data_IF_528141875883
#
_entry.id   IF_528141875883
#
_cell.length_a   1.000
_cell.length_b   1.000
_cell.length_c   1.000
_cell.angle_alpha   90.00
_cell.angle_beta   90.00
_cell.angle_gamma   90.00
#
_symmetry.space_group_name_H-M   'P 1'
#
loop_
_entity.id
_entity.type
_entity.pdbx_description
1 polymer ?
#
# COMPACT_ATOMS: atom_id res chain seq x y z
N UNK A 1 -5.44 -13.32 -19.36
CA UNK A 1 -6.39 -13.10 -18.27
C UNK A 1 -6.56 -12.57 -16.46
N UNK A 2 -8.25 -12.22 -16.78
CA UNK A 2 -8.62 -11.64 -15.54
C UNK A 2 -7.98 -12.29 -14.11
N UNK A 3 -8.05 -11.48 -13.12
CA UNK A 3 -7.65 -11.80 -12.06
C UNK A 3 -8.54 -13.09 -11.67
N UNK A 4 -7.62 -14.16 -11.66
CA UNK A 4 -8.39 -15.22 -10.64
C UNK A 4 -9.14 -14.74 -9.59
N UNK A 5 -10.58 -15.31 -9.14
CA UNK A 5 -11.91 -15.60 -8.22
C UNK A 5 -12.34 -16.51 -7.72
N UNK A 6 -11.89 -17.29 -7.93
CA UNK A 6 -12.39 -18.78 -7.35
C UNK A 6 -11.35 -20.01 -7.96
N UNK A 7 -11.58 -21.25 -6.86
CA UNK A 7 -10.63 -22.46 -7.21
C UNK A 7 -11.53 -23.39 -6.44
N UNK A 8 -11.62 -24.26 -7.14
CA UNK A 8 -12.48 -25.73 -6.90
C UNK A 8 -11.24 -26.76 -7.10
N UNK A 9 -11.38 -27.47 -5.90
CA UNK A 9 -10.50 -28.76 -4.96
C UNK A 9 -10.86 -29.82 -5.35
N UNK A 10 -10.46 -30.56 -6.41
CA UNK A 10 -11.50 -32.04 -6.56
C UNK A 10 -10.29 -32.90 -5.32
N UNK A 11 -11.26 -34.05 -4.92
CA UNK A 11 -11.06 -35.11 -4.06
C UNK A 11 -9.56 -35.68 -4.14
N UNK A 12 -9.29 -35.87 -5.57
CA UNK A 12 -8.04 -36.37 -5.36
C UNK A 12 -7.09 -35.70 -5.27
N UNK A 13 -7.20 -34.43 -5.19
CA UNK A 13 -5.81 -33.70 -4.91
C UNK A 13 -5.24 -33.52 -3.37
N UNK A 14 -6.47 -33.52 -2.77
CA UNK A 14 -6.73 -33.24 -1.39
C UNK A 14 -6.66 -34.60 -0.53
N UNK A 15 -7.50 -35.62 -0.82
CA UNK A 15 -7.48 -36.54 0.10
C UNK A 15 -6.47 -38.03 -0.30
N UNK A 16 -5.93 -38.81 0.73
CA UNK A 16 -5.00 -40.01 0.66
C UNK A 16 -5.63 -40.84 1.67
N UNK A 17 -4.73 -42.09 2.02
CA UNK A 17 -5.18 -42.89 2.54
C UNK A 17 -3.86 -43.04 3.63
N UNK A 18 -4.15 -43.20 5.00
CA UNK A 18 -3.16 -43.36 6.39
C UNK A 18 -2.74 -45.07 5.87
N UNK A 19 -3.31 -45.94 5.40
CA UNK A 19 -2.57 -47.13 4.96
C UNK A 19 -3.59 -48.65 5.69
N UNK A 20 -4.66 -47.54 6.86
CA UNK A 20 -5.48 -48.47 7.16
C UNK A 20 -6.86 -48.21 7.00
N UNK A 21 -7.23 -47.07 5.88
CA UNK A 21 -8.71 -47.00 5.61
C UNK A 21 -8.86 -46.19 5.35
N UNK A 22 -8.12 -45.06 6.54
CA UNK A 22 -8.65 -43.75 7.20
C UNK A 22 -8.07 -42.54 6.32
N UNK A 23 -9.32 -41.99 5.82
CA UNK A 23 -8.62 -40.39 5.22
C UNK A 23 -7.73 -39.48 6.09
N UNK A 24 -7.36 -39.22 5.07
CA UNK A 24 -6.03 -38.06 5.27
C UNK A 24 -5.82 -37.07 4.19
N UNK A 25 -5.81 -35.79 4.43
CA UNK A 25 -5.32 -34.88 3.71
C UNK A 25 -3.86 -34.77 3.33
N UNK A 26 -3.54 -35.13 2.01
CA UNK A 26 -2.07 -35.10 1.23
C UNK A 26 -0.91 -34.35 1.73
N UNK A 27 0.18 -34.67 1.60
CA UNK A 27 0.79 -33.69 2.22
C UNK A 27 0.84 -32.29 1.57
N UNK A 28 1.11 -31.23 1.91
CA UNK A 28 1.04 -29.75 1.62
C UNK A 28 -0.22 -29.22 0.95
N UNK A 29 -1.47 -30.19 1.44
CA UNK A 29 -2.88 -29.90 1.52
C UNK A 29 -3.32 -28.94 2.53
N UNK A 30 -2.99 -29.15 3.48
CA UNK A 30 -3.37 -28.75 4.60
C UNK A 30 -2.93 -26.85 5.04
N UNK A 31 -1.54 -26.73 4.28
CA UNK A 31 -1.12 -25.75 4.31
C UNK A 31 -1.90 -24.59 2.85
N UNK A 32 -1.52 -25.25 2.23
CA UNK A 32 -2.80 -24.38 0.59
C UNK A 32 -3.96 -24.32 1.56
N UNK A 33 -4.77 -25.23 2.22
CA UNK A 33 -6.06 -24.53 2.42
C UNK A 33 -6.31 -23.30 3.52
N UNK A 34 -5.15 -23.97 4.68
CA UNK A 34 -4.95 -22.50 5.21
C UNK A 34 -4.47 -21.39 4.86
N UNK A 35 -3.93 -21.05 3.67
CA UNK A 35 -3.61 -20.07 2.52
C UNK A 35 -4.73 -19.48 1.93
N UNK A 36 -5.56 -20.34 1.13
CA UNK A 36 -6.41 -20.02 0.59
C UNK A 36 -7.84 -19.74 1.28
N UNK A 37 -7.72 -19.62 2.41
CA UNK A 37 -8.49 -19.76 3.37
C UNK A 37 -9.26 -17.88 3.50
N UNK A 38 -8.08 -17.47 3.46
CA UNK A 38 -7.77 -15.77 3.67
C UNK A 38 -7.69 -15.22 2.24
N UNK A 39 -7.26 -15.72 1.09
CA UNK A 39 -7.30 -15.53 -0.68
C UNK A 39 -8.07 -14.35 -0.95
N UNK A 40 -9.29 -14.32 -0.36
CA UNK A 40 -10.24 -13.78 -1.40
C UNK A 40 -11.09 -14.13 -2.40
N UNK A 41 -9.93 -15.63 -2.48
CA UNK A 41 -10.94 -16.42 -3.69
C UNK A 41 -11.85 -17.14 -2.90
N UNK A 42 -13.33 -16.96 -3.61
CA UNK A 42 -14.08 -18.23 -3.70
C UNK A 42 -13.27 -19.55 -3.57
N UNK A 43 -13.44 -20.59 -2.72
CA UNK A 43 -12.95 -21.68 -2.58
C UNK A 43 -13.70 -22.82 -2.39
N UNK A 44 -13.67 -24.18 -3.06
CA UNK A 44 -15.03 -24.89 -3.02
C UNK A 44 -14.34 -26.39 -3.11
N UNK A 45 -14.70 -27.41 -2.46
CA UNK A 45 -14.26 -29.18 -2.77
C UNK A 45 -15.04 -29.67 -3.75
N UNK A 46 -15.14 -30.30 -4.45
CA UNK A 46 -15.92 -31.36 -4.88
C UNK A 46 -15.32 -33.00 -4.64
N UNK A 47 -16.47 -33.77 -4.84
CA UNK A 47 -15.80 -34.92 -4.95
C UNK A 47 -17.02 -36.02 -6.34
N UNK A 48 -16.70 -37.20 -6.07
CA UNK A 48 -17.37 -38.17 -7.44
C UNK A 48 -17.99 -38.98 -6.70
N UNK A 49 -18.79 -39.80 -7.02
CA UNK A 49 -19.68 -41.00 -6.32
C UNK A 49 -18.65 -42.28 -6.25
N UNK A 50 -17.47 -42.29 -6.62
CA UNK A 50 -17.00 -43.55 -5.92
C UNK A 50 -16.04 -43.18 -4.91
N UNK A 51 -16.46 -41.94 -4.17
CA UNK A 51 -15.53 -41.92 -3.35
C UNK A 51 -16.78 -42.51 -1.63
N UNK A 52 -15.76 -42.92 -1.10
CA UNK A 52 -16.58 -43.74 0.30
C UNK A 52 -17.05 -42.66 1.17
N UNK A 53 -18.15 -43.54 1.72
CA UNK A 53 -18.66 -42.15 2.63
C UNK A 53 -17.69 -41.92 3.70
N UNK A 54 -17.16 -42.90 3.78
CA UNK A 54 -15.89 -42.30 4.82
C UNK A 54 -15.22 -41.11 4.63
N UNK A 55 -14.69 -40.91 3.53
CA UNK A 55 -13.96 -40.03 2.82
C UNK A 55 -15.12 -38.86 2.38
N UNK A 56 -16.26 -39.19 2.13
CA UNK A 56 -17.02 -37.69 1.62
C UNK A 56 -17.72 -37.67 3.04
N UNK A 57 -17.59 -37.22 4.15
CA UNK A 57 -17.71 -37.36 5.47
C UNK A 57 -16.18 -36.13 5.90
N UNK A 58 -15.33 -36.67 5.74
CA UNK A 58 -13.95 -36.45 6.53
C UNK A 58 -13.68 -34.91 5.41
N UNK A 59 -13.91 -35.44 3.98
CA UNK A 59 -13.93 -33.61 3.20
C UNK A 59 -14.70 -32.59 3.37
N UNK A 60 -16.38 -32.90 3.84
CA UNK A 60 -17.35 -32.29 4.21
C UNK A 60 -16.89 -31.53 5.45
N UNK A 61 -16.41 -32.31 6.44
CA UNK A 61 -16.19 -31.69 7.82
C UNK A 61 -15.00 -30.59 7.65
N UNK A 62 -13.56 -31.29 6.64
CA UNK A 62 -12.38 -30.36 6.50
C UNK A 62 -13.36 -28.99 5.56
N UNK A 63 -13.74 -29.21 4.78
CA UNK A 63 -14.44 -27.31 3.85
C UNK A 63 -15.14 -26.99 4.59
N UNK A 64 -15.90 -27.34 5.90
CA UNK A 64 -16.27 -26.40 6.93
C UNK A 64 -15.72 -26.23 8.33
N UNK A 65 -14.05 -26.92 8.12
CA UNK A 65 -13.24 -26.41 9.15
C UNK A 65 -12.60 -25.02 8.71
N UNK A 66 -12.40 -24.98 7.07
CA UNK A 66 -11.88 -23.97 6.38
C UNK A 66 -13.40 -22.75 5.79
N UNK A 67 -14.29 -23.26 6.17
CA UNK A 67 -15.23 -22.16 5.50
C UNK A 67 -16.03 -22.49 3.82
N UNK A 68 -15.48 -23.49 3.60
CA UNK A 68 -15.38 -23.62 1.89
C UNK A 68 -16.43 -24.75 1.48
N UNK A 69 -17.39 -24.03 0.07
CA UNK A 69 -18.28 -24.93 0.06
C UNK A 69 -17.66 -26.38 -0.68
N UNK A 70 -18.73 -27.34 -0.62
CA UNK A 70 -18.25 -28.87 -0.65
C UNK A 70 -19.39 -29.21 -1.82
N UNK A 71 -19.43 -29.94 -2.91
CA UNK A 71 -20.36 -30.74 -3.84
C UNK A 71 -20.28 -31.70 -3.78
N UNK A 72 -21.14 -32.79 -4.78
CA UNK A 72 -20.77 -34.23 -5.12
C UNK A 72 -20.97 -33.64 -6.45
N UNK A 73 -20.37 -34.12 -7.49
CA UNK A 73 -20.63 -33.96 -9.24
C UNK A 73 -21.21 -35.01 -9.93
N UNK A 74 -21.85 -35.98 -9.02
CA UNK A 74 -22.21 -37.22 -9.65
C UNK A 74 -23.96 -37.53 -9.23
N UNK A 75 -24.13 -36.38 -8.50
CA UNK A 75 -25.49 -36.14 -7.93
C UNK A 75 -26.50 -36.18 -9.42
N UNK A 76 -28.03 -36.79 -9.22
CA UNK A 76 -28.79 -36.64 -10.27
C UNK A 76 -28.87 -34.66 -10.80
N UNK A 77 -28.52 -34.20 -9.91
CA UNK A 77 -28.17 -32.33 -9.45
C UNK A 77 -27.30 -32.31 -10.09
N UNK A 78 -25.92 -32.74 -10.44
CA UNK A 78 -24.81 -32.53 -10.15
C UNK A 78 -24.47 -30.96 -10.93
N UNK A 79 -24.99 -30.77 -11.94
CA UNK A 79 -25.10 -29.49 -13.11
C UNK A 79 -25.70 -28.79 -12.41
N UNK A 80 -26.97 -28.91 -11.63
CA UNK A 80 -27.66 -27.90 -10.81
C UNK A 80 -26.79 -27.30 -9.56
N UNK A 81 -26.19 -28.28 -8.95
CA UNK A 81 -25.55 -28.00 -7.81
C UNK A 81 -24.36 -27.06 -7.90
N UNK A 82 -23.55 -27.73 -9.51
CA UNK A 82 -22.29 -26.60 -9.58
C UNK A 82 -22.68 -25.11 -10.15
N UNK A 83 -24.04 -25.06 -10.70
CA UNK A 83 -24.75 -23.83 -11.38
C UNK A 83 -24.96 -22.86 -10.30
N UNK A 84 -25.44 -23.67 -9.09
CA UNK A 84 -25.80 -23.04 -7.53
C UNK A 84 -24.79 -22.26 -7.39
N UNK A 85 -23.54 -23.02 -6.89
CA UNK A 85 -21.79 -22.83 -6.67
C UNK A 85 -21.50 -21.75 -7.35
N UNK A 86 -21.74 -21.29 -8.74
CA UNK A 86 -21.44 -20.72 -9.86
C UNK A 86 -22.15 -19.08 -9.08
N UNK A 87 -23.68 -19.12 -9.04
CA UNK A 87 -24.39 -18.26 -8.55
C UNK A 87 -23.88 -17.68 -7.15
N UNK A 88 -23.97 -18.70 -6.25
CA UNK A 88 -23.40 -18.50 -4.88
C UNK A 88 -21.99 -17.81 -4.67
N UNK A 89 -20.97 -18.08 -5.47
CA UNK A 89 -19.84 -17.50 -5.92
C UNK A 89 -19.84 -15.96 -7.03
N UNK A 90 -20.55 -15.75 -7.71
CA UNK A 90 -20.91 -14.72 -8.34
C UNK A 90 -20.07 -13.81 -8.85
N UNK A 91 -19.47 -15.04 -9.97
CA UNK A 91 -17.86 -15.30 -10.83
C UNK A 91 -18.50 -15.48 -12.07
N UNK A 92 -17.93 -14.63 -12.81
CA UNK A 92 -17.86 -15.07 -14.56
C UNK A 92 -17.27 -16.01 -14.58
N UNK A 93 -16.88 -17.27 -15.20
CA UNK A 93 -16.09 -18.49 -15.62
C UNK A 93 -14.96 -18.13 -15.84
N UNK A 94 -14.81 -17.35 -17.18
CA UNK A 94 -13.20 -17.02 -17.30
C UNK A 94 -11.99 -16.83 -16.44
N UNK A 95 -12.82 -16.58 -15.03
CA UNK A 95 -11.37 -16.16 -13.59
C UNK A 95 -11.73 -17.43 -12.71
N UNK A 96 -11.79 -18.48 -13.00
CA UNK A 96 -11.61 -19.31 -12.02
C UNK A 96 -10.74 -21.02 -12.42
N UNK A 97 -10.26 -21.96 -11.64
CA UNK A 97 -9.77 -22.62 -11.19
C UNK A 97 -10.12 -24.11 -11.17
N UNK A 98 -10.15 -25.09 -11.67
CA UNK A 98 -10.30 -26.51 -11.20
C UNK A 98 -9.22 -27.08 -11.29
N UNK A 99 -8.84 -27.82 -10.38
CA UNK A 99 -7.44 -28.60 -9.61
C UNK A 99 -7.78 -29.90 -9.09
N UNK A 100 -7.11 -31.00 -10.31
CA UNK A 100 -7.43 -32.18 -10.49
C UNK A 100 -6.11 -32.86 -10.15
N UNK A 101 -5.92 -34.25 -9.67
CA UNK A 101 -4.84 -35.18 -10.14
C UNK A 101 -5.32 -36.24 -11.23
N UNK A 102 -6.53 -36.04 -11.74
CA UNK A 102 -7.09 -37.29 -13.11
C UNK A 102 -6.74 -36.23 -13.95
N UNK A 103 -6.60 -36.58 -15.23
CA UNK A 103 -6.05 -36.22 -16.67
C UNK A 103 -7.02 -36.21 -17.92
N UNK A 104 -8.01 -37.12 -17.18
CA UNK A 104 -9.27 -36.99 -18.20
C UNK A 104 -10.58 -37.71 -17.67
N UNK A 105 -11.38 -36.29 -17.23
CA UNK A 105 -12.01 -36.50 -16.09
C UNK A 105 -13.74 -35.83 -16.86
N UNK A 106 -14.60 -36.30 -16.94
CA UNK A 106 -15.89 -36.10 -17.83
C UNK A 106 -16.10 -34.65 -17.31
N UNK A 107 -16.19 -34.70 -15.94
CA UNK A 107 -16.38 -33.11 -15.61
C UNK A 107 -15.68 -32.13 -16.19
N UNK A 108 -14.60 -32.59 -16.51
CA UNK A 108 -13.39 -31.21 -17.85
C UNK A 108 -13.45 -31.02 -18.12
N UNK A 109 -14.83 -31.15 -18.93
CA UNK A 109 -15.37 -30.63 -20.21
C UNK A 109 -16.22 -29.54 -19.92
N UNK A 110 -17.10 -30.11 -18.81
CA UNK A 110 -17.97 -29.05 -18.48
C UNK A 110 -17.97 -27.83 -17.62
N UNK A 111 -16.69 -28.03 -16.96
CA UNK A 111 -15.68 -26.85 -16.46
C UNK A 111 -15.25 -25.70 -17.79
N UNK A 112 -14.72 -26.83 -18.72
CA UNK A 112 -13.95 -26.23 -19.94
C UNK A 112 -15.38 -25.28 -20.74
N UNK A 113 -16.18 -25.86 -20.81
CA UNK A 113 -17.16 -24.99 -21.25
C UNK A 113 -17.30 -23.37 -20.84
N UNK A 114 -17.38 -23.33 -19.42
CA UNK A 114 -17.37 -22.20 -18.82
C UNK A 114 -16.37 -21.19 -18.69
N UNK A 115 -15.53 -21.20 -19.82
CA UNK A 115 -14.13 -21.17 -19.27
C UNK A 115 -12.69 -21.13 -18.30
N UNK A 116 -13.66 -21.73 -17.63
CA UNK A 116 -12.30 -22.09 -16.12
C UNK A 116 -11.23 -22.91 -16.89
N UNK A 117 -10.18 -22.80 -16.22
CA UNK A 117 -8.58 -23.00 -16.62
C UNK A 117 -8.25 -24.35 -15.35
N UNK A 118 -8.21 -25.60 -16.08
CA UNK A 118 -7.97 -26.56 -15.49
C UNK A 118 -5.97 -26.98 -15.04
N UNK A 119 -5.83 -27.25 -13.99
CA UNK A 119 -4.43 -27.39 -13.51
C UNK A 119 -4.57 -28.56 -13.00
N UNK A 120 -3.99 -29.98 -13.35
CA UNK A 120 -3.44 -30.80 -13.12
C UNK A 120 -2.10 -31.22 -12.29
N UNK A 121 -1.98 -31.91 -11.25
CA UNK A 121 -1.33 -32.15 -10.18
C UNK A 121 -0.65 -32.85 -10.36
N UNK A 122 0.45 -33.57 -9.64
CA UNK A 122 1.62 -34.54 -9.76
C UNK A 122 2.09 -35.85 -11.24
N UNK A 123 1.50 -34.58 -12.43
CA UNK A 123 2.06 -35.29 -13.69
C UNK A 123 3.60 -34.74 -14.69
N UNK A 124 4.32 -35.64 -15.11
CA UNK A 124 5.69 -35.19 -15.11
C UNK A 124 5.59 -34.62 -16.72
N UNK A 125 6.37 -33.50 -16.65
CA UNK A 125 6.27 -32.19 -17.34
C UNK A 125 6.65 -32.38 -18.99
N UNK A 126 6.13 -33.67 -19.65
CA UNK A 126 6.44 -33.64 -20.87
C UNK A 126 5.56 -33.63 -22.01
N UNK A 127 4.20 -33.34 -21.22
CA UNK A 127 2.96 -33.21 -22.37
C UNK A 127 2.81 -31.43 -22.60
N UNK A 128 3.23 -31.17 -23.83
CA UNK A 128 2.31 -29.90 -24.91
C UNK A 128 1.45 -29.04 -23.44
N UNK A 129 2.38 -27.63 -23.55
CA UNK A 129 0.76 -26.56 -22.88
C UNK A 129 -0.40 -26.72 -23.96
N UNK A 130 -1.10 -26.94 -23.55
CA UNK A 130 -2.43 -26.69 -24.19
C UNK A 130 -3.46 -25.65 -23.44
N UNK A 131 -4.41 -24.76 -24.09
CA UNK A 131 -4.42 -23.46 -23.61
C UNK A 131 -5.52 -23.45 -22.33
N UNK A 132 -5.91 -24.55 -22.21
CA UNK A 132 -6.78 -25.05 -21.13
C UNK A 132 -6.33 -25.56 -20.19
N UNK A 133 -4.94 -26.67 -20.19
CA UNK A 133 -4.59 -27.07 -19.40
C UNK A 133 -3.29 -26.71 -18.51
N UNK A 134 -3.19 -25.97 -17.15
CA UNK A 134 -1.39 -26.28 -16.27
C UNK A 134 -1.21 -27.46 -15.72
N UNK A 135 -0.05 -27.35 -15.56
CA UNK A 135 0.70 -28.91 -15.07
C UNK A 135 1.43 -28.10 -13.94
N UNK A 136 1.12 -28.82 -12.72
CA UNK A 136 2.33 -28.35 -11.65
C UNK A 136 2.79 -29.78 -10.65
N UNK A 137 3.79 -30.03 -10.80
CA UNK A 137 4.43 -31.24 -9.83
C UNK A 137 4.14 -31.87 -8.49
N UNK A 138 3.66 -30.16 -7.51
CA UNK A 138 3.23 -30.48 -6.81
C UNK A 138 1.64 -29.81 -6.08
N UNK A 139 0.86 -30.05 -4.81
CA UNK A 139 -0.10 -29.09 -4.97
C UNK A 139 0.16 -27.85 -3.95
N UNK A 140 1.61 -27.70 -3.67
CA UNK A 140 2.11 -26.66 -3.32
C UNK A 140 2.21 -25.40 -4.23
N UNK A 141 2.09 -25.73 -5.40
CA UNK A 141 2.41 -24.85 -6.57
C UNK A 141 1.21 -24.35 -7.11
N UNK A 142 0.14 -24.32 -6.60
CA UNK A 142 -1.36 -23.92 -7.11
C UNK A 142 -1.21 -22.43 -6.75
N UNK A 143 -0.64 -22.03 -5.21
CA UNK A 143 -0.93 -20.49 -5.11
C UNK A 143 -0.01 -19.97 -6.29
N UNK A 144 0.82 -20.42 -6.68
CA UNK A 144 2.23 -19.72 -7.94
C UNK A 144 1.49 -19.78 -8.87
N UNK A 145 0.78 -20.56 -9.18
CA UNK A 145 0.02 -20.49 -10.91
C UNK A 145 -1.10 -19.45 -10.30
N UNK A 146 -1.87 -19.61 -9.28
CA UNK A 146 -2.88 -18.85 -9.51
C UNK A 146 -2.52 -17.33 -9.55
N UNK A 147 -1.26 -16.84 -8.72
CA UNK A 147 -1.11 -15.28 -8.31
C UNK A 147 -0.17 -15.34 -9.73
N UNK A 148 0.71 -15.81 -10.21
CA UNK A 148 1.31 -15.93 -11.52
C UNK A 148 0.38 -15.49 -12.53
N UNK A 149 -0.72 -15.59 -12.43
CA UNK A 149 -2.12 -15.18 -13.47
C UNK A 149 -3.06 -14.61 -12.86
N UNK A 150 -3.00 -13.70 -11.36
CA UNK A 150 -3.79 -13.08 -11.28
C UNK A 150 -2.63 -11.66 -11.15
N UNK A 151 -1.89 -11.12 -12.05
CA UNK A 151 -1.33 -9.86 -12.31
C UNK A 151 -1.84 -8.82 -11.74
N UNK A 152 -2.03 -7.84 -10.41
CA UNK A 152 -2.84 -7.24 -10.28
C UNK A 152 -1.04 -6.46 -9.50
N UNK A 153 -0.59 -5.35 -10.25
CA UNK A 153 0.19 -4.28 -9.44
C UNK A 153 -0.33 -3.62 -8.49
N UNK A 154 0.56 -4.10 -7.28
CA UNK A 154 0.13 -3.65 -5.69
C UNK A 154 -0.37 -4.69 -5.10
N UNK A 155 -1.07 -5.62 -5.54
CA UNK A 155 -1.30 -6.95 -4.13
C UNK A 155 0.30 -7.39 -3.69
N UNK A 156 -0.02 -7.89 -2.19
CA UNK A 156 1.09 -8.40 -1.77
C UNK A 156 1.29 -10.19 -1.91
N UNK A 157 2.39 -10.88 -2.28
CA UNK A 157 1.87 -12.09 -2.77
C UNK A 157 1.48 -12.83 -1.54
N UNK A 158 0.15 -14.23 -1.59
CA UNK A 158 0.06 -15.10 -0.76
C UNK A 158 1.07 -16.21 -0.99
N UNK A 159 1.73 -16.35 -1.33
CA UNK A 159 2.83 -17.38 -1.18
C UNK A 159 4.46 -16.75 -0.54
N UNK A 160 4.75 -17.58 -0.35
CA UNK A 160 6.17 -17.56 0.08
C UNK A 160 7.42 -16.87 -0.94
N UNK A 161 7.44 -15.45 -0.32
CA UNK A 161 8.61 -14.67 -1.29
C UNK A 161 10.15 -15.42 -1.18
N UNK A 162 10.49 -14.61 -1.89
CA UNK A 162 12.39 -14.95 -1.74
C UNK A 162 12.98 -15.32 -0.60
N UNK A 163 12.18 -14.29 0.81
CA UNK A 163 13.00 -14.01 1.77
C UNK A 163 11.70 -14.95 3.11
N UNK A 164 10.72 -15.71 2.23
CA UNK A 164 10.17 -16.46 3.21
C UNK A 164 8.60 -16.03 3.60
N UNK A 165 8.57 -14.69 3.16
CA UNK A 165 6.92 -13.93 4.39
C UNK A 165 6.07 -14.24 2.97
N UNK A 166 4.84 -14.56 3.32
CA UNK A 166 3.32 -14.95 3.12
C UNK A 166 2.81 -13.66 3.78
N UNK A 167 2.07 -13.11 2.75
CA UNK A 167 0.90 -12.26 2.71
C UNK A 167 -0.49 -12.66 3.11
N UNK A 168 -1.18 -12.53 3.84
CA UNK A 168 -2.55 -12.93 4.34
C UNK A 168 -3.44 -11.33 4.56
N UNK A 169 -4.34 -11.39 3.76
CA UNK A 169 -5.40 -9.98 4.21
C UNK A 169 -6.12 -10.78 5.09
N UNK A 170 -6.24 -9.51 5.93
CA UNK A 170 -7.49 -9.38 7.12
C UNK A 170 -8.76 -8.85 6.51
N UNK A 171 -9.51 -9.41 7.13
CA UNK A 171 -11.21 -8.58 7.03
C UNK A 171 -11.57 -8.48 8.14
N UNK A 172 -12.52 -7.17 8.59
CA UNK A 172 -13.92 -7.03 9.31
C UNK A 172 -14.50 -8.17 9.60
N UNK A 173 -14.90 -8.81 8.53
CA UNK A 173 -16.24 -9.61 8.62
C UNK A 173 -16.48 -10.64 9.36
N UNK A 174 -15.17 -11.36 10.36
CA UNK A 174 -14.83 -12.55 11.07
C UNK A 174 -13.92 -11.84 11.74
N UNK A 175 -13.93 -12.28 13.18
CA UNK A 175 -13.32 -12.06 14.13
C UNK A 175 -11.56 -12.23 14.26
N UNK A 176 -11.58 -10.77 14.44
CA UNK A 176 -9.89 -10.60 14.28
C UNK A 176 -9.22 -11.63 15.52
N UNK A 177 -9.40 -12.38 16.20
CA UNK A 177 -8.52 -13.31 17.26
C UNK A 177 -8.26 -14.67 16.60
N UNK A 178 -9.56 -15.04 15.42
CA UNK A 178 -9.06 -16.10 14.48
C UNK A 178 -8.37 -15.95 13.58
N UNK A 179 -7.76 -14.74 13.32
CA UNK A 179 -7.17 -14.48 11.79
C UNK A 179 -5.48 -14.02 12.51
N UNK A 180 -5.79 -13.62 13.45
CA UNK A 180 -4.38 -13.11 14.15
C UNK A 180 -3.75 -14.12 14.80
N UNK A 181 -4.05 -14.80 15.34
CA UNK A 181 -3.77 -16.29 15.73
C UNK A 181 -2.76 -17.06 15.06
N UNK A 182 -3.06 -16.81 13.42
CA UNK A 182 -2.35 -17.46 12.62
C UNK A 182 -1.12 -16.52 11.87
N UNK A 183 -1.14 -15.25 12.06
CA UNK A 183 0.20 -14.25 11.39
C UNK A 183 1.33 -14.04 12.47
N UNK A 184 2.44 -14.16 11.89
CA UNK A 184 3.75 -13.46 13.07
C UNK A 184 3.70 -11.99 13.43
N UNK A 185 2.93 -11.45 12.18
CA UNK A 185 2.92 -9.83 12.29
C UNK A 185 2.06 -8.81 11.39
N UNK A 186 1.11 -8.17 11.50
CA UNK A 186 0.21 -6.72 10.84
C UNK A 186 0.88 -6.15 10.14
N UNK A 187 0.82 -6.10 8.58
CA UNK A 187 1.29 -5.09 8.08
C UNK A 187 0.15 -4.25 7.53
N UNK A 188 0.16 -3.07 7.88
CA UNK A 188 -1.11 -1.69 7.55
C UNK A 188 -0.92 -0.44 6.86
N UNK A 189 -1.62 -0.16 6.41
CA UNK A 189 -1.47 1.69 6.10
C UNK A 189 -2.74 2.08 6.21
N UNK A 190 -2.49 2.50 7.74
CA UNK A 190 -3.48 3.52 8.68
C UNK A 190 -3.85 4.43 8.26
N UNK A 191 -3.01 5.06 7.50
CA UNK A 191 -3.44 6.51 6.63
C UNK A 191 -4.94 6.86 5.89
N UNK A 192 -4.93 5.57 5.28
CA UNK A 192 -5.72 5.01 4.13
C UNK A 192 -7.32 4.71 4.95
N UNK A 193 -7.48 4.28 5.98
CA UNK A 193 -8.58 4.13 7.07
C UNK A 193 -9.04 5.36 7.86
N UNK A 194 -8.20 6.47 7.63
CA UNK A 194 -9.11 7.61 8.41
C UNK A 194 -10.41 8.15 7.69
N UNK A 195 -10.93 8.39 8.71
CA UNK A 195 -12.41 8.18 8.11
C UNK A 195 -12.83 10.24 8.83
N UNK A 196 -11.94 10.62 10.28
CA UNK A 196 -12.29 12.00 10.51
C UNK A 196 -11.17 12.38 11.37
N UNK A 197 -10.85 14.05 11.36
CA UNK A 197 -9.57 14.69 11.92
C UNK A 197 -10.28 16.04 12.36
N UNK A 198 -10.06 15.64 13.52
CA UNK A 198 -10.39 17.09 14.99
C UNK A 198 -9.02 17.43 14.78
N UNK A 199 -8.49 18.54 14.75
CA UNK A 199 -7.93 19.59 14.76
C UNK A 199 -7.46 20.26 16.40
N UNK A 200 -8.26 20.68 16.66
CA UNK A 200 -8.68 21.11 18.24
C UNK A 200 -8.40 20.44 19.50
N UNK A 201 -8.24 19.23 19.23
CA UNK A 201 -8.18 17.55 20.24
C UNK A 201 -6.95 17.79 20.60
N UNK A 202 -5.55 18.77 20.83
CA UNK A 202 -4.44 18.98 20.76
C UNK A 202 -3.38 18.24 21.69
N UNK A 203 -3.95 17.51 22.92
CA UNK A 203 -2.62 17.23 23.80
C UNK A 203 -2.71 15.63 23.87
N UNK A 204 -3.34 14.89 23.24
CA UNK A 204 -2.78 13.74 22.27
C UNK A 204 -3.05 12.98 21.62
N UNK A 205 -2.10 12.58 20.50
CA UNK A 205 -2.87 13.04 18.41
C UNK A 205 -3.58 11.47 18.52
N UNK A 206 -3.49 10.33 19.54
CA UNK A 206 -4.78 9.42 19.55
C UNK A 206 -5.97 9.62 19.29
N UNK A 207 -6.62 11.03 19.90
CA UNK A 207 -7.64 11.13 19.84
C UNK A 207 -8.52 12.22 19.05
N UNK A 208 -7.71 12.86 18.16
CA UNK A 208 -7.41 13.56 17.06
C UNK A 208 -7.76 13.05 16.00
N UNK A 209 -7.81 12.01 15.37
CA UNK A 209 -8.11 10.94 14.74
C UNK A 209 -8.86 9.69 14.55
N UNK A 210 -9.87 10.00 13.73
CA UNK A 210 -11.12 8.49 13.71
C UNK A 210 -10.87 7.84 12.56
N UNK A 211 -10.17 6.15 12.83
CA UNK A 211 -9.96 5.57 11.99
C UNK A 211 -11.47 5.19 11.69
N UNK A 212 -11.42 3.99 11.09
CA UNK A 212 -12.51 3.27 10.46
C UNK A 212 -12.93 1.99 11.32
N UNK A 213 -14.33 1.30 11.97
CA UNK A 213 -14.52 0.86 12.69
C UNK A 213 -13.21 -0.77 12.42
N UNK A 214 -13.40 -0.67 11.55
CA UNK A 214 -12.01 -2.17 11.66
C UNK A 214 -10.74 -1.85 12.10
N UNK A 215 -10.74 -0.72 11.84
CA UNK A 215 -9.39 -0.30 12.31
C UNK A 215 -9.09 -0.07 13.72
N UNK A 216 -10.34 0.81 14.02
CA UNK A 216 -10.09 1.10 15.72
C UNK A 216 -10.19 -0.08 16.14
N UNK A 217 -10.77 -1.62 15.88
CA UNK A 217 -11.10 -2.53 16.16
C UNK A 217 -9.81 -3.60 16.40
N UNK A 218 -9.04 -2.98 15.33
CA UNK A 218 -7.44 -4.00 15.00
C UNK A 218 -6.42 -3.20 15.88
N UNK A 219 -6.87 -1.33 16.39
CA UNK A 219 -6.15 -0.85 17.76
C UNK A 219 -6.29 -1.75 18.79
N UNK A 220 -7.62 -1.55 19.55
CA UNK A 220 -7.55 -2.47 20.60
C UNK A 220 -7.28 -3.35 20.73
N UNK A 221 -7.71 -4.61 20.14
CA UNK A 221 -7.11 -6.03 19.83
C UNK A 221 -5.44 -5.77 20.27
N UNK A 222 -4.80 -4.89 19.12
CA UNK A 222 -3.20 -4.91 19.90
C UNK A 222 -2.96 -4.55 21.00
N UNK A 223 -3.98 -3.30 21.08
CA UNK A 223 -3.54 -3.07 23.28
C UNK A 223 -3.31 -4.35 24.28
N UNK A 224 -4.50 -4.75 23.71
CA UNK A 224 -5.21 -5.98 24.60
C UNK A 224 -4.07 -7.24 24.57
N UNK A 225 -3.10 -7.10 23.29
CA UNK A 225 -2.44 -8.53 22.44
C UNK A 225 -0.90 -7.13 22.48
N UNK A 226 -0.08 -7.33 23.17
CA UNK A 226 1.21 -6.54 23.13
C UNK A 226 1.89 -7.82 21.82
N UNK A 227 2.16 -9.07 22.39
CA UNK A 227 2.83 -9.80 21.56
C UNK A 227 2.14 -9.98 19.86
N UNK A 228 1.35 -9.51 19.48
CA UNK A 228 0.91 -9.12 18.02
C UNK A 228 2.16 -7.97 17.63
N UNK A 229 2.67 -8.50 16.89
CA UNK A 229 3.56 -7.85 16.29
C UNK A 229 3.18 -6.52 15.31
N UNK A 230 2.67 -5.43 14.80
CA UNK A 230 2.48 -4.42 14.06
C UNK A 230 3.24 -3.38 13.79
N UNK A 231 3.17 -3.74 12.46
CA UNK A 231 4.71 -2.58 11.64
C UNK A 231 3.99 -1.72 10.59
N UNK A 232 4.27 -0.49 10.74
CA UNK A 232 4.98 0.01 12.10
C UNK A 232 3.84 0.24 13.04
N UNK A 233 3.70 0.94 14.40
CA UNK A 233 2.93 1.00 15.24
C UNK A 233 2.22 2.48 14.74
N UNK A 234 1.22 2.17 15.25
CA UNK A 234 0.05 3.52 14.90
C UNK A 234 0.88 4.76 15.57
N UNK A 235 1.34 4.96 16.88
CA UNK A 235 2.33 6.26 17.33
C UNK A 235 3.11 6.49 16.89
N UNK A 236 4.05 5.62 15.95
CA UNK A 236 5.03 6.03 14.91
C UNK A 236 4.44 6.78 13.92
N UNK A 237 3.40 5.98 13.16
CA UNK A 237 3.00 7.26 12.30
C UNK A 237 2.32 8.16 12.56
N UNK A 238 1.71 8.34 13.89
CA UNK A 238 0.96 9.77 14.16
C UNK A 238 1.54 11.20 13.89
N UNK A 239 2.97 10.97 14.02
CA UNK A 239 3.62 12.12 13.55
C UNK A 239 3.28 12.65 11.92
N UNK A 240 3.48 11.86 10.99
CA UNK A 240 3.15 12.17 9.44
C UNK A 240 1.32 12.13 8.97
N UNK A 241 1.24 12.49 10.06
CA UNK A 241 -0.81 12.71 9.63
C UNK A 241 -0.99 13.91 10.02
N UNK A 242 0.05 14.96 10.69
CA UNK A 242 -0.39 16.04 10.70
C UNK A 242 0.62 16.92 10.01
N UNK A 243 0.25 17.68 8.93
CA UNK A 243 2.03 18.58 8.44
C UNK A 243 2.05 19.57 9.27
N UNK A 244 1.37 20.01 10.33
CA UNK A 244 2.27 21.14 11.42
C UNK A 244 3.37 20.24 12.10
N UNK A 245 3.13 19.07 12.86
CA UNK A 245 4.18 18.32 13.51
C UNK A 245 5.39 17.53 12.01
N UNK A 246 5.06 17.52 11.22
CA UNK A 246 5.54 17.20 9.95
C UNK A 246 6.77 18.38 9.90
N UNK A 247 5.67 19.32 10.05
CA UNK A 247 7.34 20.85 10.19
C UNK A 247 8.48 21.13 11.29
N UNK A 248 7.45 20.69 12.58
CA UNK A 248 8.13 20.50 13.38
C UNK A 248 8.92 19.72 13.55
N UNK A 249 9.06 18.55 13.53
CA UNK A 249 10.15 17.30 13.56
C UNK A 249 11.06 17.65 12.50
N UNK A 250 11.09 18.35 11.60
CA UNK A 250 12.23 18.53 10.13
C UNK A 250 12.71 20.02 10.66
N UNK A 251 12.37 20.64 11.81
CA UNK A 251 13.26 21.51 12.62
C UNK A 251 14.39 20.46 13.07
N UNK A 252 14.44 19.63 13.57
CA UNK A 252 15.80 19.03 14.00
C UNK A 252 16.78 18.75 13.09
N UNK A 253 16.10 18.74 11.77
CA UNK A 253 17.21 18.70 10.53
C UNK A 253 18.34 19.81 10.74
N UNK A 254 18.36 20.52 11.46
CA UNK A 254 19.43 21.47 12.02
C UNK A 254 20.80 20.65 12.75
N UNK A 255 20.53 20.02 13.24
CA UNK A 255 21.27 18.53 13.63
C UNK A 255 22.02 18.38 13.22
N UNK A 256 22.00 17.95 11.77
CA UNK A 256 22.45 17.26 10.76
C UNK A 256 23.90 18.62 9.96
N UNK A 257 23.16 19.23 10.02
CA UNK A 257 24.15 20.60 9.43
C UNK A 257 25.87 21.22 10.13
N UNK A 258 26.07 20.79 9.05
CA UNK A 258 27.88 21.50 9.08
C UNK A 258 28.06 22.96 8.86
N UNK A 259 29.10 23.57 9.32
CA UNK A 259 29.37 24.97 8.94
C UNK A 259 30.05 25.19 7.71
N UNK A 260 29.91 25.37 6.58
CA UNK A 260 30.46 25.88 5.40
C UNK A 260 29.63 24.77 4.43
N UNK A 261 28.86 24.34 4.61
CA UNK A 261 28.41 23.35 3.61
C UNK A 261 26.62 23.70 2.97
N UNK A 262 25.74 23.48 2.04
CA UNK A 262 24.52 23.56 1.70
C UNK A 262 23.67 22.74 3.12
N UNK A 263 22.73 23.36 3.25
CA UNK A 263 22.00 22.97 4.36
C UNK A 263 20.64 22.06 4.07
N UNK A 264 20.66 21.23 5.45
CA UNK A 264 19.70 20.43 5.07
C UNK A 264 18.08 20.97 5.95
N UNK A 265 17.11 21.72 5.56
CA UNK A 265 16.38 22.33 6.52
C UNK A 265 14.73 21.95 6.10
N UNK A 266 13.77 22.17 6.76
CA UNK A 266 12.42 22.43 6.60
C UNK A 266 12.02 23.61 6.19
N UNK A 267 11.40 24.01 5.34
CA UNK A 267 10.70 25.06 4.46
C UNK A 267 9.99 25.95 5.87
N UNK A 268 10.62 27.15 5.31
CA UNK A 268 9.52 28.23 6.51
C UNK A 268 7.94 27.72 6.18
N UNK A 269 7.68 27.99 7.69
CA UNK A 269 6.47 27.92 7.92
C UNK A 269 5.48 28.42 8.83
N UNK A 270 4.03 28.42 8.89
CA UNK A 270 3.05 28.78 9.64
C UNK A 270 2.06 28.62 9.62
N UNK A 271 1.42 27.72 10.69
CA UNK A 271 0.31 27.49 11.41
C UNK A 271 -1.14 28.60 11.32
N UNK A 272 -2.23 28.76 10.69
CA UNK A 272 -3.10 29.59 10.81
C UNK A 272 -4.39 28.02 10.81
N UNK A 273 -5.35 29.22 12.02
CA UNK A 273 -6.53 28.19 12.05
C UNK A 273 -7.87 29.01 11.15
N UNK A 274 -7.38 30.15 10.58
CA UNK A 274 -8.29 31.23 9.47
C UNK A 274 -7.11 31.98 8.70
N UNK A 275 -8.07 32.31 7.82
CA UNK A 275 -7.28 33.28 6.75
C UNK A 275 -7.65 34.49 6.97
N UNK A 276 -8.16 35.09 8.07
CA UNK A 276 -8.71 36.45 8.06
C UNK A 276 -8.61 36.93 9.36
N UNK A 277 -7.48 36.42 9.94
CA UNK A 277 -6.37 36.78 11.34
C UNK A 277 -5.86 38.02 11.39
N UNK A 278 -6.57 39.27 11.60
CA UNK A 278 -5.87 40.55 12.01
C UNK A 278 -4.73 40.48 11.64
N UNK A 279 -3.94 39.86 12.72
CA UNK A 279 -2.10 39.83 12.26
C UNK A 279 -1.29 39.04 11.38
N UNK A 280 -2.12 38.36 10.79
CA UNK A 280 -1.56 37.38 9.89
C UNK A 280 -0.26 38.05 9.01
N UNK A 281 -0.71 39.17 8.89
CA UNK A 281 0.83 39.88 8.03
C UNK A 281 2.00 39.79 8.91
N UNK A 282 1.96 40.17 9.77
CA UNK A 282 2.74 40.54 11.19
C UNK A 282 3.39 38.98 11.10
N UNK A 283 2.89 37.87 11.67
CA UNK A 283 3.03 36.80 11.46
C UNK A 283 3.74 36.06 10.63
N UNK A 284 3.20 36.14 8.62
CA UNK A 284 3.82 35.73 8.09
C UNK A 284 5.70 36.34 7.59
N UNK A 285 5.45 37.45 8.41
CA UNK A 285 6.81 38.52 8.05
C UNK A 285 7.93 37.83 9.50
N UNK A 286 7.60 37.42 10.74
CA UNK A 286 7.89 36.66 11.76
C UNK A 286 8.81 34.89 11.28
N UNK A 287 7.56 34.40 10.67
CA UNK A 287 7.63 33.02 10.36
C UNK A 287 8.73 32.85 8.92
N UNK A 288 8.83 34.17 8.57
CA UNK A 288 10.02 34.71 6.81
C UNK A 288 9.55 33.89 6.09
N UNK A 289 8.29 33.98 6.07
CA UNK A 289 7.26 33.84 4.44
C UNK A 289 6.94 34.99 3.93
N UNK A 290 7.07 34.49 2.47
CA UNK A 290 7.45 35.19 1.25
C UNK A 290 6.76 34.74 0.12
N UNK A 291 6.21 35.71 -0.80
CA UNK A 291 5.11 35.62 -2.00
C UNK A 291 6.04 34.93 -2.87
N UNK A 292 5.36 33.45 -3.18
CA UNK A 292 3.93 33.24 -3.25
C UNK A 292 4.82 31.91 -2.26
N UNK A 293 3.40 31.76 -1.63
CA UNK A 293 3.04 30.62 -1.00
C UNK A 293 2.20 29.51 -0.58
N UNK A 294 2.91 28.22 -0.57
CA UNK A 294 1.97 27.84 -0.73
C UNK A 294 1.39 26.93 0.58
N UNK A 295 -0.37 26.97 0.14
CA UNK A 295 -1.43 26.57 1.28
C UNK A 295 -1.58 25.25 1.17
N UNK A 296 -1.54 24.16 2.18
CA UNK A 296 -1.69 22.81 2.53
C UNK A 296 -2.75 22.89 3.86
N UNK A 297 -3.82 21.89 3.47
CA UNK A 297 -4.71 21.51 4.74
C UNK A 297 -3.40 20.99 5.93
N UNK A 298 -4.08 21.28 7.14
CA UNK A 298 -3.36 20.55 8.70
C UNK A 298 -3.21 19.05 8.41
N UNK A 299 -3.84 18.18 8.15
CA UNK A 299 -4.55 16.83 7.64
C UNK A 299 -3.22 16.63 6.57
N UNK A 300 -2.82 15.86 6.14
CA UNK A 300 -1.66 15.39 5.63
C UNK A 300 -2.26 14.35 4.79
N UNK A 301 -2.92 13.44 4.71
CA UNK A 301 -3.83 12.12 4.23
C UNK A 301 -4.77 11.77 4.76
N UNK A 302 -5.25 10.85 3.86
CA UNK A 302 -6.24 9.80 4.62
C UNK A 302 -7.79 10.37 3.85
N UNK A 303 -8.02 11.84 4.37
CA UNK A 303 -9.11 12.42 3.46
C UNK A 303 -9.09 12.78 2.45
N UNK A 304 -10.47 12.93 1.55
CA UNK A 304 -10.58 13.55 0.40
C UNK A 304 -10.17 15.15 0.21
N UNK A 305 -10.38 16.08 0.99
CA UNK A 305 -9.67 17.45 1.17
C UNK A 305 -8.17 17.69 1.97
N UNK A 306 -7.76 16.63 2.00
CA UNK A 306 -6.08 16.58 2.60
C UNK A 306 -5.38 17.27 1.59
N UNK A 307 -5.16 16.73 0.57
CA UNK A 307 -5.16 17.01 -1.06
C UNK A 307 -5.53 18.51 -1.63
N UNK A 308 -6.24 19.46 -0.84
CA UNK A 308 -6.62 20.53 -1.90
C UNK A 308 -5.91 21.51 -1.35
N UNK A 309 -5.07 21.99 -2.47
CA UNK A 309 -4.11 23.05 -2.14
C UNK A 309 -4.37 24.19 -2.59
N UNK A 310 -3.43 25.75 -2.28
CA UNK A 310 -3.19 26.41 -3.09
C UNK A 310 -2.25 27.38 -3.23
N UNK A 311 -1.89 27.77 -4.22
CA UNK A 311 -0.44 28.58 -4.32
C UNK A 311 -1.19 30.60 -4.47
N UNK A 312 -0.99 31.04 -3.91
CA UNK A 312 -1.09 32.78 -3.58
C UNK A 312 0.16 33.33 -3.81
N UNK A 313 -0.22 34.39 -4.48
CA UNK A 313 1.07 35.07 -5.07
C UNK A 313 0.97 36.72 -3.91
N UNK A 314 -0.08 37.37 -3.52
CA UNK A 314 -0.42 38.31 -2.73
C UNK A 314 -1.22 38.21 -1.34
N UNK A 315 -1.31 39.04 -0.67
CA UNK A 315 -1.89 38.83 0.52
C UNK A 315 -3.50 38.70 0.01
N UNK A 316 -3.54 39.14 -0.71
CA UNK A 316 -5.54 39.35 -1.14
C UNK A 316 -6.00 37.98 -1.44
N UNK A 317 -4.69 37.38 -1.97
CA UNK A 317 -5.56 35.81 -2.46
C UNK A 317 -6.46 34.96 -1.68
N UNK A 318 -5.80 34.95 -0.24
CA UNK A 318 -5.91 34.72 0.82
C UNK A 318 -7.69 34.51 1.21
N UNK A 319 -8.53 35.36 0.70
CA UNK A 319 -9.84 35.36 0.19
C UNK A 319 -10.61 34.70 -0.76
N UNK A 320 -9.45 34.56 -2.13
CA UNK A 320 -10.32 33.24 -2.70
C UNK A 320 -10.26 32.26 -2.73
N UNK A 321 -9.40 31.47 -1.66
CA UNK A 321 -8.97 30.38 -1.97
C UNK A 321 -9.76 29.54 -0.67
N UNK A 322 -10.26 28.02 -1.41
CA UNK A 322 -11.17 27.27 -0.02
C UNK A 322 -10.28 26.25 0.47
N UNK A 323 -9.06 26.17 0.89
CA UNK A 323 -8.47 24.99 1.32
C UNK A 323 -8.70 25.07 2.69
N UNK A 324 -8.78 24.10 3.36
CA UNK A 324 -9.86 23.40 4.86
C UNK A 324 -8.63 24.02 5.96
N UNK A 325 -9.34 24.54 6.77
CA UNK A 325 -8.67 25.08 8.07
C UNK A 325 -8.91 23.87 9.00
N UNK A 326 -8.04 23.70 9.46
CA UNK A 326 -6.80 24.27 9.61
C UNK A 326 -5.77 24.17 8.44
N UNK A 327 -4.61 25.37 8.78
CA UNK A 327 -3.70 25.29 7.41
C UNK A 327 -2.69 25.61 7.50
N UNK A 328 -1.53 24.85 6.96
CA UNK A 328 0.15 25.04 7.15
C UNK A 328 0.47 26.15 5.62
N UNK A 329 0.56 27.28 5.68
CA UNK A 329 1.45 28.43 4.94
C UNK A 329 2.91 28.07 4.81
N UNK A 330 3.30 27.57 4.08
CA UNK A 330 4.70 26.79 3.77
C UNK A 330 5.19 28.10 2.44
N UNK A 331 6.61 27.77 2.90
CA UNK A 331 7.46 28.42 1.73
C UNK A 331 7.26 27.81 0.52
N UNK A 332 6.82 28.54 -0.94
CA UNK A 332 7.62 28.63 -1.91
C UNK A 332 8.92 28.29 -2.66
N UNK A 333 9.42 27.17 -3.09
CA UNK A 333 11.06 27.47 -2.46
C UNK A 333 11.46 27.01 -4.33
N UNK A 334 12.23 28.31 -5.23
CA UNK A 334 12.27 27.94 -6.62
C UNK A 334 13.04 27.06 -6.69
N UNK A 335 13.17 25.65 -7.34
CA UNK A 335 13.97 24.36 -7.24
C UNK A 335 14.21 24.14 -8.57
N UNK A 336 14.26 24.60 -9.46
CA UNK A 336 14.42 24.50 -11.06
C UNK A 336 13.46 23.55 -11.64
N UNK A 337 12.35 23.51 -11.10
CA UNK A 337 11.26 22.55 -11.31
C UNK A 337 11.35 21.06 -11.08
N UNK A 338 12.16 20.68 -10.30
CA UNK A 338 13.00 19.03 -9.83
C UNK A 338 12.40 18.89 -8.69
N UNK A 339 12.15 17.72 -8.34
CA UNK A 339 11.87 17.41 -6.66
C UNK A 339 12.22 16.07 -7.04
N UNK A 340 12.93 15.69 -5.83
CA UNK A 340 13.71 14.21 -5.36
C UNK A 340 12.88 13.33 -4.90
N UNK A 341 12.32 12.60 -5.04
CA UNK A 341 11.59 11.73 -4.30
C UNK A 341 12.50 10.47 -3.47
N UNK A 342 12.65 10.51 -1.90
CA UNK A 342 13.34 9.25 -1.44
C UNK A 342 12.57 8.21 -0.87
N UNK A 343 13.05 7.12 -0.66
CA UNK A 343 12.05 6.19 -0.31
C UNK A 343 13.12 5.13 0.37
N UNK A 344 12.50 4.73 1.70
CA UNK A 344 12.94 4.36 2.54
C UNK A 344 12.07 2.97 2.95
N UNK A 345 13.19 1.89 2.61
CA UNK A 345 12.81 0.45 2.89
C UNK A 345 13.75 -0.07 3.97
N UNK A 346 13.48 0.13 5.58
CA UNK A 346 14.54 -0.88 6.31
C UNK A 346 16.10 -0.41 6.48
N UNK A 347 17.14 -0.36 5.45
CA UNK A 347 18.18 -0.33 5.69
C UNK A 347 18.47 0.51 4.26
N UNK A 348 17.91 0.25 3.14
CA UNK A 348 18.05 0.75 1.67
C UNK A 348 16.92 1.53 1.85
N UNK A 349 17.68 2.99 1.14
CA UNK A 349 17.67 4.29 0.55
C UNK A 349 17.60 4.50 -1.02
N UNK A 350 16.03 4.80 -1.73
CA UNK A 350 16.18 4.83 -3.07
C UNK A 350 15.96 6.42 -3.30
N UNK A 351 16.42 6.77 -4.44
CA UNK A 351 15.53 8.10 -4.90
C UNK A 351 14.67 7.87 -6.45
N UNK A 352 14.08 8.89 -6.86
CA UNK A 352 13.94 9.34 -8.00
C UNK A 352 13.80 10.59 -8.31
N UNK A 353 13.82 11.21 -9.29
CA UNK A 353 14.17 12.68 -10.08
C UNK A 353 13.16 12.82 -10.76
N UNK A 354 12.04 13.63 -10.21
CA UNK A 354 10.55 14.24 -11.17
C UNK A 354 10.88 15.91 -11.56
N UNK A 355 9.77 15.96 -12.74
CA UNK A 355 9.50 17.45 -12.98
C UNK A 355 8.58 17.75 -11.88
N UNK A 356 8.15 18.49 -11.37
CA UNK A 356 7.77 19.82 -10.34
C UNK A 356 7.31 20.82 -11.20
N UNK A 357 6.64 21.38 -10.51
CA UNK A 357 5.93 23.09 -10.49
C UNK A 357 7.20 24.21 -11.04
N UNK A 358 6.86 24.95 -12.09
CA UNK A 358 7.97 25.77 -12.17
C UNK A 358 8.49 27.01 -11.50
N UNK A 359 9.40 27.36 -11.49
CA UNK A 359 9.81 28.69 -10.10
C UNK A 359 8.61 29.58 -10.60
N UNK A 360 8.49 30.63 -9.11
CA UNK A 360 7.55 31.59 -9.04
C UNK A 360 7.68 32.69 -10.19
N UNK A 361 8.50 32.98 -10.98
CA UNK A 361 8.72 33.66 -12.20
C UNK A 361 7.66 33.52 -12.70
N UNK A 362 7.63 32.24 -13.55
CA UNK A 362 6.80 31.69 -14.58
C UNK A 362 5.50 31.51 -13.88
N UNK A 363 5.54 30.97 -12.69
CA UNK A 363 3.88 30.74 -11.73
C UNK A 363 2.84 32.16 -11.79
N UNK A 364 4.07 33.35 -11.49
CA UNK A 364 3.45 34.41 -11.39
C UNK A 364 2.76 35.06 -12.66
N UNK A 365 3.72 35.09 -13.53
CA UNK A 365 3.69 35.59 -14.99
C UNK A 365 2.32 34.53 -15.56
N UNK A 366 2.50 33.06 -15.51
CA UNK A 366 1.13 32.50 -15.77
C UNK A 366 -0.52 32.81 -15.08
N UNK A 367 -0.18 33.51 -13.89
CA UNK A 367 -1.63 33.98 -12.64
C UNK A 367 -1.92 35.12 -13.35
N UNK A 368 -0.62 35.86 -13.54
CA UNK A 368 -1.16 37.27 -14.28
C UNK A 368 -1.88 37.19 -15.58
N UNK A 369 -1.61 36.58 -16.56
CA UNK A 369 -2.46 36.12 -18.12
C UNK A 369 -3.46 35.80 -17.27
N UNK A 370 -3.80 34.74 -16.11
CA UNK A 370 -5.14 34.38 -16.10
C UNK A 370 -6.00 35.39 -15.07
N UNK A 371 -5.38 36.52 -15.11
CA UNK A 371 -6.05 37.56 -14.20
C UNK A 371 -5.89 37.75 -12.87
N UNK A 372 -4.30 37.50 -12.27
CA UNK A 372 -3.78 37.80 -10.97
C UNK A 372 -4.67 37.09 -10.07
N UNK A 373 -5.11 35.42 -10.26
CA UNK A 373 -5.42 35.10 -9.31
C UNK A 373 -4.59 33.69 -8.60
N UNK A 374 -5.14 33.00 -7.27
CA UNK A 374 -4.03 32.08 -6.77
C UNK A 374 -4.18 31.12 -7.85
N UNK A 375 -3.16 29.70 -7.85
CA UNK A 375 -3.68 28.85 -8.55
C UNK A 375 -4.21 27.87 -7.19
N UNK A 376 -5.18 27.32 -7.53
CA UNK A 376 -6.24 26.38 -6.73
C UNK A 376 -5.57 25.08 -7.39
N UNK A 377 -5.38 23.28 -6.82
CA UNK A 377 -5.09 22.47 -7.51
C UNK A 377 -4.84 21.35 -6.04
N UNK A 378 -5.91 19.92 -6.59
CA UNK A 378 -5.79 18.94 -6.02
C UNK A 378 -3.90 17.90 -6.45
N UNK A 379 -3.11 17.93 -5.15
CA UNK A 379 -1.80 17.60 -5.93
C UNK A 379 -2.02 16.06 -5.90
N UNK A 380 -3.66 15.19 -5.60
CA UNK A 380 -3.32 13.46 -6.51
C UNK A 380 -3.45 13.99 -7.97
N UNK A 381 -4.60 14.85 -8.02
CA UNK A 381 -5.06 14.40 -9.67
C UNK A 381 -4.23 15.72 -10.64
N UNK A 382 -3.90 16.74 -9.98
CA UNK A 382 -3.07 17.60 -11.11
C UNK A 382 -2.44 18.70 -10.10
N UNK A 383 -1.14 18.46 -10.60
CA UNK A 383 -0.55 19.61 -10.37
C UNK A 383 0.21 20.39 -11.33
N UNK A 384 0.73 21.79 -11.19
CA UNK A 384 0.96 22.14 -12.22
C UNK A 384 2.88 22.22 -12.57
N UNK A 385 2.68 21.14 -13.43
CA UNK A 385 4.06 20.59 -13.67
C UNK A 385 4.59 21.72 -14.57
N UNK A 386 5.81 21.83 -14.65
CA UNK A 386 6.92 22.65 -15.73
C UNK A 386 6.55 22.13 -16.89
N UNK A 387 6.28 23.05 -17.87
CA UNK A 387 6.18 22.18 -19.42
C UNK A 387 7.51 22.19 -19.68
N UNK A 388 8.20 20.99 -20.97
CA UNK A 388 9.46 21.10 -21.47
C UNK A 388 10.43 22.55 -21.91
N UNK A 389 9.69 23.77 -22.28
CA UNK A 389 9.98 24.94 -22.20
C UNK A 389 10.42 25.42 -20.87
N UNK A 390 9.61 25.75 -20.21
CA UNK A 390 10.06 26.37 -18.81
C UNK A 390 10.77 25.37 -17.94
N UNK A 391 10.56 23.80 -18.63
CA UNK A 391 12.11 22.99 -17.88
C UNK A 391 13.60 23.32 -18.28
N UNK A 392 13.60 23.82 -19.96
CA UNK A 392 14.48 23.66 -20.82
C UNK A 392 15.41 25.17 -20.16
N UNK A 393 14.58 26.58 -20.15
CA UNK A 393 14.73 27.24 -19.29
C UNK A 393 14.90 27.76 -17.84
N UNK A 394 14.74 26.83 -17.07
CA UNK A 394 14.73 26.30 -15.85
C UNK A 394 16.70 26.37 -15.80
N UNK A 395 16.41 24.98 -16.75
CA UNK A 395 17.69 24.31 -16.44
C UNK A 395 19.37 25.27 -17.00
N UNK A 396 18.93 26.20 -17.65
CA UNK A 396 19.88 27.25 -18.75
C UNK A 396 20.42 28.42 -17.46
N UNK A 397 19.46 28.66 -16.20
CA UNK A 397 19.33 29.85 -15.22
C UNK A 397 20.10 29.27 -14.21
N UNK A 398 19.81 27.85 -13.75
CA UNK A 398 20.33 27.22 -12.58
C UNK A 398 20.99 26.42 -12.94
N UNK A 399 22.75 26.56 -12.79
CA UNK A 399 23.85 25.68 -12.65
C UNK A 399 22.79 24.57 -11.90
N UNK A 400 22.99 23.00 -12.53
CA UNK A 400 22.21 22.25 -11.82
C UNK A 400 22.61 21.42 -10.72
N UNK A 401 22.82 22.15 -9.08
CA UNK A 401 22.95 22.20 -7.94
C UNK A 401 22.54 20.34 -7.93
N UNK A 402 23.87 19.56 -8.05
CA UNK A 402 23.64 18.54 -7.47
C UNK A 402 23.33 17.65 -6.31
N UNK A 403 22.37 16.94 -6.06
CA UNK A 403 21.90 16.26 -4.90
C UNK A 403 22.80 15.90 -4.04
N UNK A 404 23.23 16.08 -2.87
CA UNK A 404 23.97 15.88 -2.07
C UNK A 404 23.44 14.41 -1.26
N UNK A 405 23.55 13.49 -2.06
CA UNK A 405 22.93 12.17 -1.79
C UNK A 405 23.14 11.72 -0.36
N UNK A 406 24.39 11.76 0.05
CA UNK A 406 24.96 11.76 1.36
C UNK A 406 24.48 12.33 2.28
N UNK A 407 24.29 13.64 1.98
CA UNK A 407 23.96 14.59 3.26
C UNK A 407 22.31 13.94 3.24
N UNK A 408 21.64 13.88 2.24
CA UNK A 408 20.06 13.53 2.28
C UNK A 408 20.24 11.61 2.71
N UNK A 409 21.01 11.05 2.18
CA UNK A 409 20.74 9.67 3.07
C UNK A 409 20.91 9.55 4.47
N UNK A 410 21.77 10.81 5.43
CA UNK A 410 21.84 11.52 6.64
C UNK A 410 20.61 11.46 7.19
N UNK A 411 19.99 12.34 6.35
CA UNK A 411 18.57 12.96 6.67
C UNK A 411 17.71 11.73 6.63
N UNK A 412 17.46 10.67 6.39
CA UNK A 412 16.73 9.74 5.53
C UNK A 412 16.99 8.69 7.03
N UNK A 413 18.32 8.34 7.59
CA UNK A 413 18.59 7.70 8.78
C UNK A 413 17.83 8.35 9.71
N UNK A 414 18.86 9.84 9.92
CA UNK A 414 18.23 10.61 11.19
C UNK A 414 16.58 10.53 11.15
N UNK A 415 15.59 10.71 10.21
CA UNK A 415 14.05 10.53 10.37
C UNK A 415 14.12 9.08 10.82
N UNK A 416 14.37 7.92 9.91
CA UNK A 416 14.08 6.75 10.74
C UNK A 416 14.15 6.56 12.03
N UNK A 417 14.92 6.91 12.60
CA UNK A 417 15.66 7.03 13.88
C UNK A 417 14.26 7.96 15.13
N UNK A 418 14.08 8.96 14.42
CA UNK A 418 13.46 9.91 15.25
C UNK A 418 11.70 9.41 15.33
N UNK A 419 11.72 9.08 14.21
CA UNK A 419 10.24 8.58 13.65
C UNK A 419 9.86 6.81 14.12
N UNK A 420 10.93 6.15 14.08
CA UNK A 420 11.15 4.64 14.73
C UNK A 420 10.19 3.89 13.54
N UNK A 421 9.94 4.47 11.84
CA UNK A 421 9.23 3.56 11.10
C UNK A 421 10.83 2.76 9.97
N UNK A 422 10.03 1.66 10.03
CA UNK A 422 10.57 1.11 8.65
C UNK A 422 10.44 1.17 7.22
N UNK A 423 9.26 1.98 7.03
CA UNK A 423 8.88 2.46 5.54
C UNK A 423 8.31 3.94 5.68
N UNK A 424 8.68 4.84 4.86
CA UNK A 424 8.38 5.83 4.97
C UNK A 424 9.15 6.30 3.67
N UNK A 425 8.87 7.31 3.15
CA UNK A 425 9.35 8.73 1.55
C UNK A 425 9.26 9.49 1.87
N UNK A 426 9.75 10.33 1.51
CA UNK A 426 10.31 12.59 2.21
C UNK A 426 10.31 12.67 0.07
N UNK A 427 10.01 13.84 0.26
CA UNK A 427 10.16 14.93 -1.09
C UNK A 427 11.15 15.76 -0.97
N UNK A 428 12.19 15.99 -1.50
CA UNK A 428 13.32 16.98 -1.59
C UNK A 428 13.71 17.81 -2.89
N UNK A 429 13.33 19.21 -2.41
CA UNK A 429 13.91 20.38 -3.45
C UNK A 429 15.40 21.26 -3.12
N UNK A 430 15.72 21.19 -4.29
CA UNK A 430 17.21 22.05 -3.56
C UNK A 430 17.06 23.62 -4.12
N UNK A 431 17.25 24.43 -3.37
CA UNK A 431 16.85 25.85 -3.39
C UNK A 431 17.90 26.57 -4.33
N UNK A 432 17.61 27.09 -5.70
CA UNK A 432 18.15 27.44 -6.35
C UNK A 432 19.70 28.26 -6.52
N UNK A 433 19.29 29.28 -5.15
CA UNK A 433 20.19 30.58 -5.07
C UNK A 433 21.34 29.96 -3.82
N UNK A 434 20.93 29.09 -3.29
CA UNK A 434 21.55 28.99 -1.98
C UNK A 434 22.48 27.20 -2.10
N UNK A 435 21.57 26.02 -2.74
CA UNK A 435 21.79 24.98 -2.62
C UNK A 435 21.25 23.99 -1.72
N UNK A 436 20.72 24.61 -0.79
CA UNK A 436 20.10 24.45 0.82
C UNK A 436 18.71 23.34 -0.22
N UNK A 437 19.28 21.90 0.18
CA UNK A 437 17.88 20.49 0.40
C UNK A 437 17.04 21.19 1.41
N UNK A 438 15.79 21.06 0.58
CA UNK A 438 14.49 21.66 1.24
C UNK A 438 13.62 20.35 1.36
N UNK A 439 13.33 19.79 2.38
CA UNK A 439 12.53 18.35 2.61
C UNK A 439 10.66 19.17 2.63
N UNK A 440 10.31 18.93 1.79
CA UNK A 440 8.90 19.92 1.53
C UNK A 440 7.67 18.63 1.70
N UNK A 441 7.73 17.59 1.65
CA UNK A 441 6.91 16.53 2.19
C UNK A 441 7.55 14.89 2.82
N UNK A 442 6.51 14.14 3.60
CA UNK A 442 6.54 13.16 4.48
C UNK A 442 5.52 12.44 4.02
N UNK A 443 5.56 10.88 3.69
CA UNK A 443 4.44 10.27 3.76
C UNK A 443 4.84 8.86 3.76
N UNK A 444 4.07 8.00 4.94
CA UNK A 444 4.00 6.70 5.62
C UNK A 444 3.69 5.70 4.73
N UNK A 445 4.23 4.47 4.34
CA UNK A 445 3.72 3.51 2.75
C UNK A 445 3.67 4.11 2.07
N UNK A 446 4.20 5.05 1.18
CA UNK A 446 4.35 5.18 -0.38
C UNK A 446 4.40 4.14 -1.58
N UNK A 447 3.45 5.00 -2.59
CA UNK A 447 3.64 3.51 -3.78
C UNK A 447 4.74 2.95 -4.10
N UNK A 448 6.08 3.92 -4.22
CA UNK A 448 7.22 3.52 -4.35
C UNK A 448 7.24 3.34 -6.09
N UNK A 449 6.43 3.92 -6.85
CA UNK A 449 5.85 3.50 -8.00
C UNK A 449 7.25 3.79 -8.83
N UNK A 450 8.35 4.93 -8.94
CA UNK A 450 9.50 5.32 -8.98
C UNK A 450 10.96 4.60 -8.40
N UNK A 451 10.57 3.71 -8.24
CA UNK A 451 11.16 2.49 -8.33
C UNK A 451 11.68 0.94 -8.92
N UNK A 452 12.82 0.52 -9.59
CA UNK A 452 12.08 -0.53 -10.31
C UNK A 452 11.78 -1.62 -9.12
N UNK A 453 10.76 -2.08 -10.01
CA UNK A 453 9.97 -3.42 -9.09
C UNK A 453 11.07 -4.75 -8.67
N UNK A 454 11.94 -5.01 -9.35
CA UNK A 454 13.35 -5.41 -9.21
C UNK A 454 14.33 -4.72 -7.71
N UNK A 455 14.12 -3.47 -7.51
CA UNK A 455 14.85 -3.13 -6.69
C UNK A 455 14.42 -3.05 -5.28
N UNK A 456 12.83 -2.29 -5.52
CA UNK A 456 11.88 -1.99 -4.37
C UNK A 456 11.33 -3.36 -3.76
N UNK A 457 10.84 -4.22 -4.30
CA UNK A 457 10.16 -5.36 -3.67
C UNK A 457 11.20 -6.13 -2.91
N UNK A 458 12.38 -6.54 -3.92
CA UNK A 458 13.52 -7.18 -2.53
C UNK A 458 13.60 -6.33 -1.28
N UNK A 459 13.65 -5.34 -1.31
CA UNK A 459 13.96 -4.02 -0.02
C UNK A 459 12.76 -4.28 0.87
N UNK A 460 11.42 -4.20 0.55
CA UNK A 460 10.83 -4.29 0.83
C UNK A 460 9.75 -5.12 1.87
N UNK A 461 10.33 -6.41 1.02
CA UNK A 461 10.05 -7.49 1.80
C UNK A 461 11.43 -8.05 2.92
N UNK A 462 12.32 -7.63 2.80
CA UNK A 462 13.80 -7.53 3.61
C UNK A 462 13.57 -6.58 4.90
N UNK A 463 13.07 -5.30 4.48
CA UNK A 463 12.10 -4.19 5.51
C UNK A 463 11.83 -4.78 6.60
N UNK A 464 10.29 -5.47 6.33
CA UNK A 464 9.45 -5.53 6.94
C UNK A 464 10.31 -7.36 8.04
N UNK A 465 10.89 -8.12 7.28
CA UNK A 465 11.55 -9.42 8.06
C UNK A 465 12.26 -8.44 8.55
N UNK A 466 13.01 -7.76 8.49
CA UNK A 466 13.77 -7.20 9.55
C UNK A 466 13.21 -6.49 10.74
N UNK A 467 12.63 -5.83 10.31
CA UNK A 467 11.54 -4.85 11.63
C UNK A 467 10.86 -5.80 12.26
N UNK A 468 10.12 -6.99 11.92
CA UNK A 468 9.48 -8.35 12.76
C UNK A 468 10.94 -8.57 13.41
N UNK A 469 11.76 -8.98 13.04
CA UNK A 469 12.63 -10.26 13.65
C UNK A 469 13.59 -8.84 14.94
N UNK A 470 13.61 -7.70 14.61
CA UNK A 470 13.93 -6.66 15.57
C UNK A 470 13.03 -6.61 16.44
N UNK A 471 11.83 -6.65 16.24
CA UNK A 471 10.66 -6.62 17.71
C UNK A 471 10.54 -7.60 18.51
N UNK A 472 11.03 -9.20 17.76
CA UNK A 472 10.90 -10.23 18.23
C UNK A 472 12.02 -10.39 19.76
N UNK A 473 13.03 -9.54 19.41
CA UNK A 473 14.20 -9.47 20.02
C UNK A 473 14.32 -8.77 21.15
N UNK A 474 13.34 -7.20 21.15
CA UNK A 474 13.44 -6.63 22.43
C UNK A 474 12.10 -7.22 23.35
#
# INVERSE_FOLDING_TARGET
>A
MGAVRGVLLDESVLLSDDGSGNPRLKPGAEVLLRRLRYSNLRVGFCHHEDLSAVKAIFLQNTARIYSFSCISLDAPDAKYLFNQLLLDWGIAGDSCFYVTSKRHDVFTHEIQNQGWLTVCVGVDSGSVMNKEFLFISKLEELLLTVCSLSKKRGALPMYPTQNGLIFVPLTFDIPLLSQLQDVDAVLHKATDEIVDFNPHISTHFSHGISFSKGMQELERFIQDHPECCMIDPLNNIYPLLDRYNIQQLLLGLQELNMKDHCRLRAPHFLKIDNFHEPNLRDQLSEANLSFPIIVKPQIACGVGDAHSMALVFKFEDFKEICVPLPAILQEYVDHGSLIFKFYVLGNNIFHAVKKSMPNASFLKSSSEKAGSKPIIFDSLKSLPVATDDQFSVGRLQGDIQSLDVDLVKSAANWLKTKLDLTIFGFDVVIQEDTGDHVIVDLNYLPSFKEVPDTDAIPAFWTAIKSAYEARKTN
#
